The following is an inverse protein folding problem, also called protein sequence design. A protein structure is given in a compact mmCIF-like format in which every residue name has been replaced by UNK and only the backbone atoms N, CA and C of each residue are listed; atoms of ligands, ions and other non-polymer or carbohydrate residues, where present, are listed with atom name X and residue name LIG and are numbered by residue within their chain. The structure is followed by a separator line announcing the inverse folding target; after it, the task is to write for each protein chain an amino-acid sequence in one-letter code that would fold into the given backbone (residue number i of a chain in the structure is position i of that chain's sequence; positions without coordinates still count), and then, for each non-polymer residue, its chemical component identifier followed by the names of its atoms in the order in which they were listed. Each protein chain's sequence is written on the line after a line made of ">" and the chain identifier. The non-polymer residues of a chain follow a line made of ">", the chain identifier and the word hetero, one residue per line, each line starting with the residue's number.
data_IF_636587783597
#
_entry.id   IF_636587783597
#
_cell.length_a   1.000
_cell.length_b   1.000
_cell.length_c   1.000
_cell.angle_alpha   90.00
_cell.angle_beta   90.00
_cell.angle_gamma   90.00
#
_symmetry.space_group_name_H-M   'P 1'
#
loop_
_entity.id
_entity.type
_entity.pdbx_description
1 polymer ?
#
# COMPACT_ATOMS: atom_id res chain seq x y z
N UNK A 1 -5.78 1.77 3.64
CA UNK A 1 -4.90 1.19 3.01
C UNK A 1 -4.02 -0.71 3.72
N UNK A 2 -4.04 -1.57 3.24
CA UNK A 2 -3.58 -2.84 4.25
C UNK A 2 -2.42 -3.23 3.26
N UNK A 3 -2.23 -4.27 4.10
CA UNK A 3 -1.14 -5.29 3.22
C UNK A 3 -1.81 -6.84 3.15
N UNK A 4 -1.44 -7.44 2.06
CA UNK A 4 -1.70 -8.88 2.24
C UNK A 4 -0.88 -9.63 2.05
N UNK A 5 -0.56 -10.73 2.57
CA UNK A 5 -0.28 -11.81 2.61
C UNK A 5 0.28 -12.44 3.85
N UNK A 6 1.47 -13.31 3.99
CA UNK A 6 2.34 -13.85 2.64
C UNK A 6 1.56 -15.08 1.47
N UNK A 7 2.02 -14.35 0.41
CA UNK A 7 1.61 -15.32 -0.66
C UNK A 7 2.53 -15.96 -1.19
N UNK A 8 2.77 -17.10 -2.35
CA UNK A 8 3.71 -17.87 -3.05
C UNK A 8 4.34 -16.83 -3.39
N UNK A 9 6.24 -16.80 -3.19
CA UNK A 9 6.90 -15.92 -4.00
C UNK A 9 6.65 -15.91 -5.44
N UNK A 10 6.97 -14.80 -6.05
CA UNK A 10 6.85 -14.62 -7.59
C UNK A 10 8.53 -14.43 -7.70
N UNK A 11 8.73 -13.98 -9.20
CA UNK A 11 9.97 -13.65 -9.65
C UNK A 11 10.28 -12.34 -8.73
N UNK A 12 11.32 -12.05 -8.23
CA UNK A 12 12.41 -11.22 -7.26
C UNK A 12 11.84 -11.06 -5.92
N UNK A 13 11.27 -12.48 -5.13
CA UNK A 13 10.51 -12.48 -3.89
C UNK A 13 9.31 -11.35 -3.54
N UNK A 14 8.86 -11.04 -4.78
CA UNK A 14 7.32 -10.57 -4.08
C UNK A 14 6.75 -11.55 -3.29
N UNK A 15 6.19 -11.36 -2.25
CA UNK A 15 4.74 -12.24 -1.53
C UNK A 15 4.46 -11.09 -0.89
N UNK A 16 4.35 -10.07 -0.52
CA UNK A 16 2.94 -9.21 0.24
C UNK A 16 2.47 -8.09 -1.02
N UNK A 17 1.40 -7.85 -0.85
CA UNK A 17 0.61 -6.45 -1.85
C UNK A 17 0.22 -5.92 -0.81
N UNK A 18 0.67 -4.19 -0.98
CA UNK A 18 -0.03 -3.41 -0.50
C UNK A 18 -0.90 -2.77 -1.05
N UNK A 19 -2.21 -2.62 -0.68
CA UNK A 19 -3.43 -1.73 -1.31
C UNK A 19 -4.11 -0.86 -0.58
N UNK A 20 -4.37 -0.24 -1.66
CA UNK A 20 -5.20 1.00 -1.04
C UNK A 20 -6.84 1.11 -1.90
N UNK A 21 -7.70 1.11 -1.24
CA UNK A 21 -8.61 1.57 -1.81
C UNK A 21 -9.80 2.78 -1.27
N UNK A 22 -10.09 3.69 -2.77
CA UNK A 22 -10.90 4.53 -2.30
C UNK A 22 -11.99 4.32 -1.94
N UNK A 23 -12.52 5.10 -0.95
CA UNK A 23 -13.29 4.58 -0.09
C UNK A 23 -14.87 5.00 -0.92
N UNK A 24 -15.15 5.89 -2.10
CA UNK A 24 -15.98 6.46 -2.61
C UNK A 24 -16.37 5.41 -3.79
N UNK A 25 -15.35 5.47 -4.48
CA UNK A 25 -15.37 5.12 -5.98
C UNK A 25 -14.74 3.30 -5.92
N UNK A 26 -14.31 2.91 -5.09
CA UNK A 26 -13.86 1.81 -4.58
C UNK A 26 -12.79 1.14 -5.83
N UNK A 27 -12.34 2.25 -6.10
CA UNK A 27 -11.13 2.25 -7.01
C UNK A 27 -10.08 1.61 -6.19
N UNK A 28 -9.23 1.02 -6.81
CA UNK A 28 -8.09 -0.46 -6.51
C UNK A 28 -6.70 -0.06 -6.61
N UNK A 29 -5.94 0.47 -6.07
CA UNK A 29 -4.61 1.16 -6.42
C UNK A 29 -3.94 0.07 -5.27
N UNK A 30 -2.87 -1.32 -6.21
CA UNK A 30 -2.09 -2.33 -5.66
C UNK A 30 -0.43 -2.37 -5.60
N UNK A 31 0.33 -2.81 -5.29
CA UNK A 31 1.78 -2.48 -5.66
C UNK A 31 2.40 -4.01 -4.61
N UNK A 32 2.84 -4.49 -5.59
CA UNK A 32 3.53 -6.55 -5.09
C UNK A 32 4.66 -5.53 -4.13
N UNK A 33 5.37 -5.97 -2.97
CA UNK A 33 6.22 -5.92 -2.24
C UNK A 33 6.84 -7.42 -1.52
N UNK A 34 8.37 -7.20 -1.80
CA UNK A 34 9.38 -8.25 -1.53
C UNK A 34 9.78 -7.77 -0.46
N UNK A 35 9.57 -7.24 0.43
CA UNK A 35 9.88 -7.19 2.30
C UNK A 35 8.97 -5.62 2.24
N UNK A 36 7.99 -5.64 3.55
CA UNK A 36 6.89 -5.12 4.42
C UNK A 36 8.24 -3.94 4.91
N UNK A 37 8.11 -2.67 4.33
CA UNK A 37 8.88 -1.47 5.17
C UNK A 37 8.20 -0.37 5.04
N UNK A 38 8.41 0.30 5.80
CA UNK A 38 7.59 2.44 6.09
C UNK A 38 8.32 2.67 4.64
N UNK A 39 9.38 2.73 4.23
CA UNK A 39 9.77 3.64 3.19
C UNK A 39 9.13 2.85 1.97
N UNK A 40 8.71 1.73 1.81
CA UNK A 40 7.97 0.93 0.34
C UNK A 40 6.35 1.19 0.53
N UNK A 41 5.53 1.50 2.06
CA UNK A 41 4.82 2.29 2.41
C UNK A 41 4.41 3.75 1.77
N UNK A 42 5.51 4.24 2.23
CA UNK A 42 5.41 5.82 1.94
C UNK A 42 5.74 6.35 0.09
N UNK A 43 6.71 5.04 -0.55
CA UNK A 43 6.75 5.72 -1.86
C UNK A 43 5.52 5.08 -2.32
N UNK A 44 4.94 3.90 -2.14
CA UNK A 44 3.83 3.57 -2.54
C UNK A 44 2.30 4.54 -2.33
N UNK A 45 2.41 5.32 -1.02
CA UNK A 45 1.02 6.30 -1.42
C UNK A 45 1.21 7.60 -1.67
N UNK A 46 3.01 7.93 -1.79
CA UNK A 46 3.34 8.97 -2.50
C UNK A 46 2.96 9.17 -3.82
N UNK A 47 3.41 8.07 -4.71
CA UNK A 47 3.57 7.20 -6.46
C UNK A 47 2.12 7.19 -6.93
N UNK A 48 1.07 6.04 -5.96
CA UNK A 48 0.02 6.19 -6.31
C UNK A 48 -0.96 6.70 -5.83
N UNK A 49 -1.17 7.23 -4.79
CA UNK A 49 -2.16 8.31 -4.70
C UNK A 49 -2.08 9.44 -4.87
N UNK A 50 -0.90 10.05 -4.11
CA UNK A 50 -0.72 11.84 -3.82
C UNK A 50 -0.46 12.23 -5.32
N UNK A 51 0.50 11.96 -6.20
CA UNK A 51 1.01 12.12 -7.63
C UNK A 51 -0.13 11.97 -8.26
N UNK A 52 -1.47 11.01 -8.39
CA UNK A 52 -1.92 10.67 -9.25
C UNK A 52 -3.56 11.48 -8.74
N UNK A 53 -3.59 11.21 -7.44
CA UNK A 53 -5.30 11.58 -7.42
C UNK A 53 -5.26 12.82 -6.29
N UNK A 54 -4.20 13.31 -6.04
CA UNK A 54 -3.85 14.93 -5.06
C UNK A 54 -3.58 14.30 -3.39
N UNK A 55 -3.96 15.03 -2.58
CA UNK A 55 -3.98 14.37 -1.42
C UNK A 55 -5.11 13.83 -1.14
N UNK A 56 -5.25 12.84 0.13
CA UNK A 56 -6.32 12.01 0.11
C UNK A 56 -6.95 12.76 1.38
N UNK A 57 -8.38 13.35 1.80
CA UNK A 57 -9.09 13.89 2.96
C UNK A 57 -8.31 13.26 4.01
N UNK A 58 -8.58 11.64 4.25
CA UNK A 58 -7.85 11.10 5.08
C UNK A 58 -7.68 9.22 4.75
N UNK A 59 -6.07 9.22 5.33
CA UNK A 59 -5.71 7.36 4.99
C UNK A 59 -6.28 6.69 6.59
N UNK A 60 -7.07 5.66 6.13
CA UNK A 60 -7.27 4.55 6.93
C UNK A 60 -6.52 3.29 6.65
N UNK A 61 -5.73 3.28 8.10
CA UNK A 61 -4.48 1.91 8.12
C UNK A 61 -4.99 0.96 8.95
N UNK A 62 -4.85 0.07 8.72
CA UNK A 62 -4.72 -1.13 10.49
C UNK A 62 -3.45 -0.40 11.20
N UNK A 63 -3.56 -0.67 12.65
CA UNK A 63 -2.19 -0.65 13.18
C UNK A 63 -1.40 -1.07 13.19
N UNK A 64 -0.93 -1.61 11.22
CA UNK A 64 0.37 -1.76 11.39
C UNK A 64 1.46 -1.28 11.52
N UNK A 65 2.77 -1.68 12.50
CA UNK A 65 3.78 -0.50 12.32
C UNK A 65 4.55 -0.04 11.66
N UNK A 66 4.07 -0.73 10.01
CA UNK A 66 4.65 -0.01 8.59
C UNK A 66 3.54 1.32 8.66
N UNK A 67 2.62 1.47 9.24
CA UNK A 67 2.02 2.69 8.87
C UNK A 67 2.22 3.51 10.28
N UNK A 68 2.33 3.24 11.56
CA UNK A 68 3.06 4.30 12.32
C UNK A 68 4.05 4.91 12.23
N UNK A 69 4.32 6.05 12.29
CA UNK A 69 5.38 6.92 12.42
C UNK A 69 6.28 6.84 13.98
#
# INVERSE_FOLDING_TARGET
>A
MDILGPFPPAKGQFKFLLVAIDYFTKWIEACPLAKITTENVQKFTWKSIVCRFGIPHSLVTDNGRQFIA
#
